data_IF_901671243706
#
_entry.id   IF_901671243706
#
_cell.length_a   1.000
_cell.length_b   1.000
_cell.length_c   1.000
_cell.angle_alpha   90.00
_cell.angle_beta   90.00
_cell.angle_gamma   90.00
#
_symmetry.space_group_name_H-M   'P 1'
#
loop_
_entity.id
_entity.type
_entity.pdbx_description
1 polymer ?
#
# COMPACT_ATOMS: atom_id res chain seq x y z
N UNK A 1 18.77 -4.72 1.19
CA UNK A 1 16.75 -4.59 1.21
C UNK A 1 16.90 -4.38 2.86
N UNK A 2 16.40 -2.96 2.56
CA UNK A 2 15.25 -1.87 3.27
C UNK A 2 14.06 -2.04 3.89
N UNK A 3 13.54 -2.88 4.81
CA UNK A 3 12.41 -3.08 5.52
C UNK A 3 11.38 -1.72 5.75
N UNK A 4 12.33 -0.51 6.20
CA UNK A 4 11.71 0.08 7.14
C UNK A 4 12.48 1.57 6.55
N UNK A 5 13.49 1.85 6.28
CA UNK A 5 14.19 2.90 5.77
C UNK A 5 13.90 3.55 4.30
N UNK A 6 12.96 3.99 4.52
CA UNK A 6 12.64 4.46 2.86
C UNK A 6 13.63 5.62 2.27
N UNK A 7 13.86 6.33 3.24
CA UNK A 7 14.68 7.63 2.48
C UNK A 7 16.17 6.60 1.81
N UNK A 8 16.89 6.15 2.51
CA UNK A 8 17.75 5.06 1.94
C UNK A 8 17.54 4.30 0.85
N UNK A 9 16.39 3.71 1.14
CA UNK A 9 16.34 3.11 -0.50
C UNK A 9 15.79 3.83 -1.35
N UNK A 10 15.49 5.19 -0.93
CA UNK A 10 15.59 6.27 -1.95
C UNK A 10 16.65 6.71 -2.56
N UNK A 11 17.70 7.06 -1.65
CA UNK A 11 19.19 7.65 -1.90
C UNK A 11 19.38 6.24 -3.62
N UNK A 12 19.71 4.99 -2.82
CA UNK A 12 20.22 3.87 -3.43
C UNK A 12 20.09 3.79 -4.61
N UNK A 13 18.65 3.75 -4.42
CA UNK A 13 18.14 3.33 -5.75
C UNK A 13 18.27 5.05 -7.15
N UNK A 14 18.05 6.12 -6.27
CA UNK A 14 18.45 6.90 -7.38
C UNK A 14 20.33 7.10 -7.54
N UNK A 15 20.96 6.54 -7.16
CA UNK A 15 22.62 6.14 -7.20
C UNK A 15 22.73 4.78 -8.27
N UNK A 16 21.70 4.31 -8.52
CA UNK A 16 21.72 2.94 -9.41
C UNK A 16 22.54 1.90 -8.26
N UNK A 17 23.19 1.55 -7.28
CA UNK A 17 23.54 1.32 -6.45
C UNK A 17 22.51 0.18 -6.04
N UNK A 18 22.12 -0.53 -6.39
CA UNK A 18 21.08 -1.61 -6.04
C UNK A 18 20.93 -2.64 -7.52
N UNK A 19 21.40 -4.01 -7.11
CA UNK A 19 21.45 -4.59 -8.18
C UNK A 19 20.20 -5.51 -8.12
N UNK A 20 20.34 -5.84 -9.44
CA UNK A 20 19.04 -6.80 -10.18
C UNK A 20 18.64 -7.63 -9.22
N UNK A 21 19.50 -8.37 -8.35
CA UNK A 21 18.50 -9.87 -7.36
C UNK A 21 18.42 -8.42 -6.10
N UNK A 22 18.70 -7.42 -5.70
CA UNK A 22 18.40 -6.90 -4.75
C UNK A 22 16.98 -6.30 -5.30
N UNK A 23 16.78 -5.92 -6.34
CA UNK A 23 15.40 -5.76 -7.00
C UNK A 23 14.28 -6.46 -6.93
N UNK A 24 14.77 -7.31 -7.34
CA UNK A 24 14.20 -8.96 -7.36
C UNK A 24 13.53 -9.45 -5.76
N UNK A 25 14.43 -9.57 -5.11
CA UNK A 25 13.96 -9.80 -3.31
C UNK A 25 12.75 -8.93 -2.92
N UNK A 26 12.47 -7.60 -3.41
CA UNK A 26 11.80 -6.57 -3.46
C UNK A 26 10.53 -6.62 -3.96
N UNK A 27 10.58 -7.47 -4.80
CA UNK A 27 9.16 -8.64 -6.01
C UNK A 27 8.77 -9.66 -5.40
N UNK A 28 9.97 -10.19 -4.44
CA UNK A 28 9.27 -11.42 -4.11
C UNK A 28 8.66 -11.49 -2.61
N UNK A 29 9.01 -10.62 -1.78
CA UNK A 29 8.71 -10.03 -0.93
C UNK A 29 7.33 -9.69 -0.67
N UNK A 30 7.30 -8.44 -2.05
CA UNK A 30 5.69 -7.85 -2.33
C UNK A 30 4.47 -9.03 -2.40
N UNK A 31 5.67 -9.51 -3.20
CA UNK A 31 4.21 -11.01 -3.36
C UNK A 31 4.01 -12.03 -2.49
N UNK A 32 4.93 -12.84 -1.60
CA UNK A 32 4.67 -12.92 -0.45
C UNK A 32 3.79 -11.91 0.33
N UNK A 33 3.76 -10.69 0.79
CA UNK A 33 2.64 -9.81 1.34
C UNK A 33 1.54 -10.09 0.57
N UNK A 34 1.10 -9.88 -0.56
CA UNK A 34 -0.36 -9.88 -1.23
C UNK A 34 -0.23 -11.40 -1.11
N UNK A 35 0.28 -12.15 -1.26
CA UNK A 35 -0.14 -13.99 -1.00
C UNK A 35 -1.24 -13.86 0.47
N UNK A 36 -0.08 -13.92 1.71
CA UNK A 36 -0.25 -13.93 2.94
C UNK A 36 -1.64 -13.02 3.38
N UNK A 37 -1.74 -11.76 2.98
CA UNK A 37 -2.71 -10.88 2.39
C UNK A 37 -4.01 -11.85 1.96
N UNK A 38 -4.24 -12.82 0.92
CA UNK A 38 -5.17 -12.65 0.52
C UNK A 38 -5.73 -14.12 1.42
N UNK A 39 -4.89 -14.65 1.96
CA UNK A 39 -5.13 -16.33 2.66
C UNK A 39 -6.21 -15.33 3.71
N UNK A 40 -6.45 -14.31 4.02
CA UNK A 40 -7.85 -13.75 4.67
C UNK A 40 -9.34 -13.89 3.39
N UNK A 41 -8.84 -14.29 2.84
CA UNK A 41 -10.36 -14.74 1.72
C UNK A 41 -10.60 -15.72 1.72
N UNK A 42 -10.26 -16.82 2.33
CA UNK A 42 -10.18 -18.45 2.45
C UNK A 42 -10.62 -18.84 3.72
N UNK A 43 -10.63 -17.68 4.82
CA UNK A 43 -10.76 -17.60 6.05
C UNK A 43 -12.59 -18.08 5.80
N UNK A 44 -13.13 -18.90 6.08
CA UNK A 44 -14.73 -19.04 5.75
C UNK A 44 -15.68 -18.29 6.87
N UNK A 45 -15.62 -16.34 6.20
CA UNK A 45 -16.87 -15.74 7.33
C UNK A 45 -17.80 -17.22 7.12
N UNK A 46 -19.02 -17.10 8.63
CA UNK A 46 -19.94 -18.05 8.54
C UNK A 46 -20.97 -17.37 7.43
N UNK A 47 -21.43 -18.19 6.59
CA UNK A 47 -22.38 -18.43 5.23
C UNK A 47 -23.47 -17.42 6.12
N UNK A 48 -23.41 -16.08 6.02
CA UNK A 48 -24.50 -15.37 6.58
C UNK A 48 -24.92 -14.67 4.94
N UNK A 49 -26.31 -14.98 4.27
CA UNK A 49 -26.95 -14.89 3.11
C UNK A 49 -27.23 -13.03 3.71
N UNK A 50 -25.96 -12.76 2.45
CA UNK A 50 -25.73 -11.35 1.95
C UNK A 50 -27.54 -10.68 1.53
N UNK A 51 -28.02 -9.97 2.42
CA UNK A 51 -29.43 -9.27 2.03
C UNK A 51 -28.78 -8.15 0.62
N UNK A 52 -29.46 -8.13 -0.06
CA UNK A 52 -29.22 -7.16 -1.26
C UNK A 52 -28.72 -6.05 -1.28
N UNK A 53 -28.95 -5.07 -0.27
CA UNK A 53 -28.34 -4.00 0.12
C UNK A 53 -26.81 -3.89 0.27
N UNK A 54 -26.47 -5.10 0.83
CA UNK A 54 -25.14 -5.01 1.54
C UNK A 54 -23.99 -5.66 0.03
N UNK A 55 -24.72 -6.43 -0.98
CA UNK A 55 -23.99 -7.00 -2.01
C UNK A 55 -24.03 -5.74 -2.76
N UNK A 56 -25.05 -4.24 -3.05
CA UNK A 56 -24.81 -3.64 -3.84
C UNK A 56 -24.12 -2.17 -3.21
N UNK A 57 -23.94 -2.03 -2.38
CA UNK A 57 -22.98 -1.52 -1.36
C UNK A 57 -21.30 -2.21 -1.68
N UNK A 58 -21.13 -3.70 -1.85
CA UNK A 58 -19.84 -4.08 -1.47
C UNK A 58 -19.09 -4.22 -2.94
N UNK A 59 -20.25 -4.07 -4.20
CA UNK A 59 -20.07 -4.16 -5.59
C UNK A 59 -19.77 -2.36 -5.62
N UNK A 60 -20.49 -1.68 -5.39
CA UNK A 60 -19.96 0.03 -5.37
C UNK A 60 -18.42 0.17 -4.58
N UNK A 61 -18.21 -0.48 -3.74
CA UNK A 61 -16.78 -0.74 -3.03
C UNK A 61 -15.82 -1.11 -3.50
N UNK A 62 -15.97 -1.96 -4.16
CA UNK A 62 -15.27 -2.51 -5.37
C UNK A 62 -14.62 -1.62 -6.47
N UNK A 63 -15.69 -1.30 -6.84
CA UNK A 63 -15.59 -0.22 -8.29
C UNK A 63 -14.95 0.76 -7.51
N UNK A 64 -15.17 0.98 -6.14
CA UNK A 64 -14.09 2.49 -5.61
C UNK A 64 -12.51 2.02 -5.52
N UNK A 65 -12.31 0.74 -5.02
CA UNK A 65 -11.13 0.09 -4.75
C UNK A 65 -10.58 0.39 -6.08
N UNK A 66 -10.75 -0.41 -7.44
CA UNK A 66 -10.13 -0.36 -8.31
C UNK A 66 -9.75 1.29 -9.39
N UNK A 67 -11.05 2.02 -8.84
CA UNK A 67 -10.70 3.09 -9.39
C UNK A 67 -9.12 3.98 -8.73
N UNK A 68 -9.65 3.89 -7.12
CA UNK A 68 -8.67 4.41 -6.44
C UNK A 68 -7.39 3.91 -6.79
N UNK A 69 -7.08 2.43 -6.96
CA UNK A 69 -5.92 1.69 -7.42
C UNK A 69 -5.17 2.24 -8.40
N UNK A 70 -6.19 2.71 -9.75
CA UNK A 70 -5.66 3.07 -11.14
C UNK A 70 -5.60 4.40 -10.73
N UNK A 71 -5.95 5.44 -10.50
CA UNK A 71 -5.80 6.17 -10.15
C UNK A 71 -4.49 6.91 -9.02
N UNK A 72 -4.32 5.76 -8.28
CA UNK A 72 -2.66 5.95 -7.15
C UNK A 72 -2.15 5.73 -8.26
N UNK A 73 -2.02 4.42 -9.21
CA UNK A 73 -0.84 4.33 -9.93
C UNK A 73 -0.76 5.24 -10.63
N UNK A 74 -1.52 5.86 -11.50
CA UNK A 74 -1.57 7.06 -12.49
C UNK A 74 -0.77 8.22 -11.70
N UNK A 75 -1.07 8.63 -10.96
CA UNK A 75 -0.72 9.46 -10.31
C UNK A 75 1.06 9.48 -9.63
N UNK A 76 1.50 8.42 -9.64
CA UNK A 76 2.73 7.63 -9.24
C UNK A 76 3.40 7.42 -10.30
N UNK A 77 3.29 6.85 -11.23
CA UNK A 77 3.48 7.19 -13.00
C UNK A 77 3.70 8.95 -13.49
N UNK A 78 2.91 9.71 -13.02
CA UNK A 78 2.78 10.84 -13.89
C UNK A 78 3.85 11.85 -13.23
N UNK A 79 4.15 11.15 -11.52
CA UNK A 79 5.72 11.72 -10.85
C UNK A 79 6.60 11.30 -12.06
N UNK A 80 6.59 9.92 -11.82
CA UNK A 80 7.64 9.16 -12.38
C UNK A 80 8.44 9.67 -13.85
N UNK A 81 7.00 9.95 -14.68
CA UNK A 81 7.23 10.51 -16.41
C UNK A 81 8.21 12.33 -16.33
N UNK A 82 7.80 12.91 -14.43
CA UNK A 82 8.82 14.17 -15.00
C UNK A 82 10.17 13.56 -14.05
N UNK A 83 10.70 12.91 -13.98
CA UNK A 83 12.11 12.32 -13.50
C UNK A 83 12.70 12.07 -14.45
N UNK A 84 12.77 11.11 -15.05
CA UNK A 84 13.71 10.58 -16.13
C UNK A 84 12.59 9.88 -16.88
N UNK A 85 11.21 8.92 -16.72
CA UNK A 85 10.50 8.14 -17.58
C UNK A 85 10.88 7.26 -17.82
N UNK A 86 11.76 6.88 -16.92
CA UNK A 86 12.21 5.17 -17.18
C UNK A 86 12.29 4.12 -15.95
N UNK A 87 12.50 2.81 -15.82
CA UNK A 87 12.58 2.16 -14.73
C UNK A 87 11.06 2.40 -14.00
N UNK A 88 9.85 2.09 -14.13
CA UNK A 88 9.23 2.53 -13.63
C UNK A 88 8.25 1.24 -12.40
N UNK A 89 8.69 0.30 -13.42
CA UNK A 89 8.18 -0.97 -13.07
C UNK A 89 8.95 -1.62 -11.55
N UNK A 90 10.23 -1.32 -12.00
CA UNK A 90 11.27 -1.58 -11.05
C UNK A 90 11.20 -0.50 -9.52
N UNK A 91 10.86 0.37 -9.93
CA UNK A 91 10.89 1.94 -8.63
C UNK A 91 9.31 1.79 -8.01
N UNK A 92 8.47 1.23 -8.67
CA UNK A 92 7.07 1.53 -7.99
C UNK A 92 7.16 -0.42 -7.31
N UNK A 93 8.07 -0.97 -7.19
CA UNK A 93 8.01 -2.68 -6.49
C UNK A 93 8.73 -2.24 -5.49
N UNK A 94 9.92 -1.54 -5.80
CA UNK A 94 10.79 -1.16 -4.42
C UNK A 94 10.10 -0.41 -4.00
N UNK A 95 9.77 0.72 -3.78
CA UNK A 95 9.39 1.73 -2.81
C UNK A 95 8.00 1.21 -2.42
N UNK A 96 7.28 0.59 -2.77
CA UNK A 96 5.65 0.28 -2.47
C UNK A 96 5.95 -0.67 -0.96
N UNK A 97 7.28 -1.65 -1.11
CA UNK A 97 7.18 -2.77 0.04
C UNK A 97 7.41 -2.44 0.99
N UNK A 98 8.60 -1.40 1.76
CA UNK A 98 8.78 -0.84 2.86
C UNK A 98 7.50 0.15 3.52
N UNK A 99 6.74 0.50 2.33
CA UNK A 99 5.68 1.44 2.82
C UNK A 99 4.71 0.35 2.98
N UNK A 100 4.80 -0.38 2.25
CA UNK A 100 3.54 -1.68 2.87
C UNK A 100 3.33 -2.25 3.90
N UNK A 101 5.36 -2.40 4.71
CA UNK A 101 5.53 -3.00 5.96
C UNK A 101 5.03 -1.91 6.84
N UNK A 102 5.21 -0.57 6.37
CA UNK A 102 4.52 0.10 7.65
C UNK A 102 3.16 0.28 8.04
N UNK A 103 2.22 0.55 6.81
CA UNK A 103 0.96 0.19 6.50
C UNK A 103 0.49 -1.09 7.39
N UNK A 104 0.85 -2.14 7.36
CA UNK A 104 1.04 -3.85 7.69
C UNK A 104 1.07 -3.41 9.30
N UNK A 105 2.24 -2.60 9.35
CA UNK A 105 2.22 -2.69 11.15
C UNK A 105 1.63 -1.60 12.19
N UNK A 106 0.82 -0.94 10.87
CA UNK A 106 -0.11 0.25 12.17
C UNK A 106 -1.44 -0.56 11.87
N UNK A 107 -1.71 -1.12 10.57
CA UNK A 107 -3.27 -1.87 10.69
C UNK A 107 -3.26 -3.19 12.05
N UNK A 108 -2.08 -4.08 11.68
CA UNK A 108 -1.94 -4.79 13.19
C UNK A 108 -1.92 -4.31 14.36
N UNK A 109 -1.26 -3.23 14.69
CA UNK A 109 -1.52 -2.41 16.06
C UNK A 109 -2.58 -1.75 16.15
N UNK A 110 -3.75 -1.16 14.92
CA UNK A 110 -4.59 -1.22 15.06
C UNK A 110 -6.11 -1.95 15.74
N UNK A 111 -5.57 -3.19 14.87
CA UNK A 111 -6.32 -4.67 15.06
C UNK A 111 -5.96 -5.36 16.38
N UNK A 112 -4.85 -5.11 17.37
CA UNK A 112 -4.25 -5.44 17.91
C UNK A 112 -5.33 -4.35 19.78
N UNK A 113 -5.16 -3.72 19.40
CA UNK A 113 -5.58 -2.45 20.65
C UNK A 113 -6.98 -2.56 20.42
N UNK A 114 -7.97 -3.18 19.18
CA UNK A 114 -9.24 -3.70 19.62
C UNK A 114 -9.42 -4.84 19.52
N UNK A 115 -8.68 -5.69 19.48
CA UNK A 115 -9.13 -7.01 20.10
C UNK A 115 -8.62 -6.74 21.52
N UNK A 116 -7.75 -6.11 22.07
CA UNK A 116 -6.91 -6.14 23.79
C UNK A 116 -8.52 -5.09 24.42
N UNK A 117 -8.54 -4.02 23.84
CA UNK A 117 -9.83 -2.85 23.56
C UNK A 117 -11.23 -3.02 24.86
N UNK A 118 -11.16 -4.41 25.26
CA UNK A 118 -12.41 -4.44 26.15
C UNK A 118 -13.62 -5.37 25.61
N UNK A 119 -14.67 -5.56 26.08
CA UNK A 119 -15.70 -5.92 25.25
C UNK A 119 -16.62 -5.40 24.79
N UNK A 120 -16.94 -3.95 24.88
CA UNK A 120 -17.16 -3.32 23.73
C UNK A 120 -16.84 -3.52 22.43
N UNK A 121 -15.84 -3.80 22.04
CA UNK A 121 -14.44 -3.91 20.79
C UNK A 121 -15.20 -5.08 20.49
N UNK A 122 -15.13 -6.18 21.54
CA UNK A 122 -15.20 -7.91 20.64
C UNK A 122 -16.34 -7.66 20.57
N UNK A 123 -17.97 -7.12 20.88
CA UNK A 123 -19.41 -6.86 20.45
C UNK A 123 -19.07 -6.54 19.19
N UNK A 124 -18.80 -5.44 18.49
CA UNK A 124 -18.52 -4.98 16.86
C UNK A 124 -17.36 -5.99 16.21
N UNK A 125 -16.80 -6.10 16.53
CA UNK A 125 -16.00 -7.12 15.99
C UNK A 125 -17.06 -8.54 15.76
N UNK A 126 -17.43 -9.56 16.35
CA UNK A 126 -17.84 -10.69 16.78
C UNK A 126 -19.40 -10.50 16.06
N UNK A 127 -20.17 -9.28 16.75
CA UNK A 127 -21.83 -9.39 16.39
C UNK A 127 -21.47 -8.37 15.30
N UNK A 128 -21.01 -7.71 14.53
CA UNK A 128 -20.40 -6.35 13.79
C UNK A 128 -21.82 -6.55 13.16
N UNK A 129 -22.67 -5.76 12.86
CA UNK A 129 -24.34 -5.60 11.76
C UNK A 129 -23.94 -5.24 10.82
N UNK A 130 -24.68 -4.57 10.20
CA UNK A 130 -24.73 -4.61 8.58
C UNK A 130 -23.40 -3.25 8.14
N UNK A 131 -23.62 -2.66 9.72
CA UNK A 131 -23.38 -0.94 9.56
C UNK A 131 -21.35 -0.99 9.76
N UNK A 132 -21.66 -2.14 10.94
CA UNK A 132 -19.53 -2.29 11.01
C UNK A 132 -18.78 -2.93 9.85
N UNK A 133 -19.67 -3.92 9.13
CA UNK A 133 -19.21 -4.56 7.93
C UNK A 133 -19.19 -3.35 6.45
N UNK A 134 -19.63 -2.36 6.66
CA UNK A 134 -20.16 -1.63 5.72
C UNK A 134 -18.46 -0.38 6.01
N UNK A 135 -18.41 0.27 7.17
CA UNK A 135 -17.63 0.73 7.49
C UNK A 135 -16.47 0.14 7.82
N UNK A 136 -16.13 -1.42 7.56
CA UNK A 136 -14.76 -1.57 7.77
C UNK A 136 -14.17 -1.89 5.45
N UNK A 137 -15.58 -1.72 5.43
CA UNK A 137 -15.16 -1.83 3.38
C UNK A 137 -14.99 -0.44 3.21
N UNK A 138 -15.42 0.49 3.89
CA UNK A 138 -14.86 2.26 3.36
C UNK A 138 -13.98 2.28 4.22
N UNK A 139 -13.13 2.08 5.28
CA UNK A 139 -12.37 2.89 5.93
C UNK A 139 -11.41 1.73 5.16
N UNK A 140 -10.91 0.56 4.31
CA UNK A 140 -10.47 -0.01 3.15
C UNK A 140 -10.00 0.83 2.30
N UNK A 141 -11.44 1.48 1.38
CA UNK A 141 -11.00 2.40 0.50
C UNK A 141 -9.67 3.91 1.06
N UNK A 142 -10.14 4.24 2.17
CA UNK A 142 -9.42 5.01 2.77
C UNK A 142 -8.08 5.05 2.87
N UNK A 143 -7.94 3.71 3.08
CA UNK A 143 -6.02 3.04 3.70
C UNK A 143 -5.54 3.01 2.54
N UNK A 144 -6.08 2.60 1.06
CA UNK A 144 -5.46 2.32 -0.21
C UNK A 144 -5.30 3.76 -0.41
N UNK A 145 -6.57 4.26 -0.39
CA UNK A 145 -6.24 6.02 -0.90
C UNK A 145 -4.91 6.53 0.02
N UNK A 146 -4.73 6.46 0.77
CA UNK A 146 -3.85 6.97 1.96
C UNK A 146 -2.13 6.34 1.37
N UNK A 147 -2.21 5.49 1.53
CA UNK A 147 -1.44 4.78 0.83
C UNK A 147 -0.65 5.12 -0.63
N UNK A 148 -1.48 4.80 -1.37
CA UNK A 148 -1.21 5.79 -2.77
C UNK A 148 -0.45 7.25 -2.71
N UNK A 149 -0.81 8.15 -1.70
CA UNK A 149 -0.51 9.66 -1.22
C UNK A 149 0.93 9.61 -0.49
N UNK A 150 1.31 8.22 0.03
CA UNK A 150 2.51 8.15 0.54
C UNK A 150 3.64 7.45 -0.48
N UNK A 151 2.73 6.73 -1.21
CA UNK A 151 3.89 5.63 -2.20
C UNK A 151 4.04 7.42 -3.23
N UNK A 152 3.39 8.01 -3.53
CA UNK A 152 3.84 9.29 -4.51
C UNK A 152 4.65 10.06 -3.90
N UNK A 153 4.52 10.59 -2.41
CA UNK A 153 5.81 10.87 -1.98
C UNK A 153 6.77 10.65 -2.08
N UNK A 154 6.82 9.47 -1.85
CA UNK A 154 8.52 8.65 -1.86
C UNK A 154 8.90 8.92 -3.40
N UNK A 155 7.94 9.08 -4.41
CA UNK A 155 8.25 9.25 -5.89
C UNK A 155 8.99 10.61 -5.74
N UNK A 156 7.96 11.33 -5.37
CA UNK A 156 8.62 13.06 -5.45
C UNK A 156 10.05 13.33 -4.87
N UNK A 157 10.23 12.68 -3.77
CA UNK A 157 11.44 12.47 -2.94
C UNK A 157 12.56 11.84 -3.72
N UNK A 158 12.80 10.79 -4.18
CA UNK A 158 13.18 9.95 -5.27
C UNK A 158 13.87 11.27 -6.44
N UNK A 159 12.92 11.16 -6.78
CA UNK A 159 12.79 12.64 -7.80
C UNK A 159 14.40 13.84 -7.29
N UNK A 160 13.96 14.28 -6.61
CA UNK A 160 14.60 15.35 -5.76
C UNK A 160 15.81 14.74 -5.29
N UNK A 161 16.35 13.92 -5.14
CA UNK A 161 17.32 13.30 -5.33
C UNK A 161 18.23 13.05 -6.39
N UNK A 162 17.85 12.54 -7.39
CA UNK A 162 18.12 12.82 -8.72
C UNK A 162 17.98 14.21 -9.27
N UNK A 163 17.88 14.83 -8.70
CA UNK A 163 17.73 16.74 -9.41
C UNK A 163 18.71 17.16 -8.22
N UNK A 164 19.03 16.37 -7.18
CA UNK A 164 20.31 17.10 -6.67
C UNK A 164 21.57 16.43 -7.04
N UNK A 165 21.80 15.29 -7.41
CA UNK A 165 23.02 14.62 -8.19
C UNK A 165 23.12 15.26 -9.18
N UNK A 166 22.66 15.16 -10.35
CA UNK A 166 22.91 15.91 -11.32
C UNK A 166 22.88 17.18 -11.58
N UNK A 167 22.76 17.64 -10.51
CA UNK A 167 23.16 19.75 -10.45
C UNK A 167 24.42 19.49 -9.46
N UNK A 168 25.00 18.64 -8.79
CA UNK A 168 26.25 18.20 -8.51
C UNK A 168 27.22 17.88 -9.54
N UNK A 169 26.97 17.13 -10.70
CA UNK A 169 27.98 16.69 -11.68
C UNK A 169 27.93 17.64 -12.67
N UNK A 170 27.29 18.76 -12.73
CA UNK A 170 27.07 19.88 -13.25
C UNK A 170 27.99 20.87 -13.19
N UNK A 171 28.35 21.34 -11.58
CA UNK A 171 29.23 22.26 -11.51
C UNK A 171 30.71 21.59 -11.30
N UNK A 172 31.03 20.25 -11.40
CA UNK A 172 32.74 19.69 -11.64
C UNK A 172 33.16 19.39 -13.07
#
# INVERSE_FOLDING_TARGET
>A
MYFWNQPALEKQLANEEISEWDKAKYYIAFAILNVLGSLSIYIPFPSYKQQGIESLIGFFVTIGFVVIVFKGIKSVFMVNKKIDNSHFIERITCLSFPLAIKFIIVLVTIILILAFGGDAVKRIWVYGDIFSRILIRVLNLFWIYVFYIFLRKSFTRFGDFIYRKNKELNVT
#
